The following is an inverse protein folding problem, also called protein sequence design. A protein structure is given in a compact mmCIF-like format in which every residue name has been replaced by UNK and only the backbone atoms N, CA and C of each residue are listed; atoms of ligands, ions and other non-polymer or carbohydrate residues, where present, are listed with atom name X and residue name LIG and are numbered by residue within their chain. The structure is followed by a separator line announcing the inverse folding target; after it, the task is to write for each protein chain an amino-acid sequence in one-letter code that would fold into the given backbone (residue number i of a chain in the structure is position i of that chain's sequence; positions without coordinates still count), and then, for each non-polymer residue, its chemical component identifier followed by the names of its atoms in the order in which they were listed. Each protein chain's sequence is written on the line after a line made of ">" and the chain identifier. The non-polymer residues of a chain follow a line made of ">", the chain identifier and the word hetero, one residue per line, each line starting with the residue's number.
data_IF_882302452463
#
_entry.id   IF_882302452463
#
_cell.length_a   1.000
_cell.length_b   1.000
_cell.length_c   1.000
_cell.angle_alpha   90.00
_cell.angle_beta   90.00
_cell.angle_gamma   90.00
#
_symmetry.space_group_name_H-M   'P 1'
#
loop_
_entity.id
_entity.type
_entity.pdbx_description
1 polymer ?
#
# COMPACT_ATOMS: atom_id res chain seq x y z
N UNK A 1 -1.08 9.32 15.06
CA UNK A 1 -1.96 9.90 16.53
C UNK A 1 -2.20 11.15 15.45
N UNK A 2 -2.88 11.79 16.30
CA UNK A 2 -3.81 12.94 16.00
C UNK A 2 -4.72 14.10 17.35
N UNK A 3 -5.02 15.28 17.00
CA UNK A 3 -6.52 15.60 17.81
C UNK A 3 -7.29 16.26 17.05
N UNK A 4 -8.56 16.11 17.37
CA UNK A 4 -9.95 16.47 16.74
C UNK A 4 -10.25 17.56 17.71
N UNK A 5 -10.64 19.18 17.36
CA UNK A 5 -11.12 19.75 17.80
C UNK A 5 -12.50 20.07 17.46
N UNK A 6 -13.18 20.48 18.62
CA UNK A 6 -14.19 19.96 19.04
C UNK A 6 -15.42 20.98 19.47
N UNK A 7 -17.25 21.31 18.29
CA UNK A 7 -17.69 22.92 18.78
C UNK A 7 -18.56 22.13 19.87
N UNK A 8 -18.69 22.56 21.37
CA UNK A 8 -19.71 22.22 22.16
C UNK A 8 -20.47 22.36 22.26
N UNK A 9 -20.55 23.64 21.48
CA UNK A 9 -22.21 24.22 20.87
C UNK A 9 -23.11 23.07 19.89
N UNK A 10 -22.38 22.95 19.13
CA UNK A 10 -22.98 22.13 18.37
C UNK A 10 -22.99 20.41 18.99
N UNK A 11 -22.14 20.02 19.60
CA UNK A 11 -22.69 18.78 20.22
C UNK A 11 -23.59 18.15 20.82
N UNK A 12 -24.32 18.68 21.53
CA UNK A 12 -25.56 18.82 22.42
C UNK A 12 -25.28 17.19 23.14
N UNK A 13 -26.24 15.99 23.14
CA UNK A 13 -25.68 15.50 23.64
C UNK A 13 -25.28 13.91 22.89
N UNK A 14 -24.92 14.22 21.85
CA UNK A 14 -23.71 13.60 20.70
C UNK A 14 -22.55 12.96 20.92
N UNK A 15 -22.09 12.04 20.82
CA UNK A 15 -20.29 11.61 21.28
C UNK A 15 -19.54 11.78 19.64
N UNK A 16 -17.87 12.46 19.53
CA UNK A 16 -17.45 12.25 19.06
C UNK A 16 -16.68 10.94 18.66
N UNK A 17 -16.56 10.21 17.36
CA UNK A 17 -15.80 8.84 17.30
C UNK A 17 -14.80 9.52 16.19
N UNK A 18 -13.85 8.45 16.07
CA UNK A 18 -13.00 8.74 14.87
C UNK A 18 -12.55 7.23 14.63
N UNK A 19 -12.24 7.01 13.46
CA UNK A 19 -12.40 5.27 12.81
C UNK A 19 -11.18 5.48 12.08
N UNK A 20 -10.42 4.58 11.95
CA UNK A 20 -9.01 4.21 11.14
C UNK A 20 -9.97 2.72 10.37
N UNK A 21 -9.93 2.60 8.67
CA UNK A 21 -10.45 1.84 7.97
C UNK A 21 -9.49 1.91 7.24
N UNK A 22 -8.65 0.25 7.41
CA UNK A 22 -7.69 -0.02 6.16
C UNK A 22 -8.68 -0.73 4.88
N UNK A 23 -9.51 -0.35 3.64
CA UNK A 23 -10.38 -0.71 2.62
C UNK A 23 -9.02 -1.41 1.56
N UNK A 24 -10.02 -2.38 0.76
CA UNK A 24 -9.34 -2.85 -0.10
C UNK A 24 -10.70 -2.93 -0.88
N UNK A 25 -10.53 -1.51 -2.02
CA UNK A 25 -11.37 -1.50 -3.51
C UNK A 25 -11.10 -1.94 -4.71
N UNK A 26 -11.81 -2.93 -5.34
CA UNK A 26 -11.94 -3.41 -6.21
C UNK A 26 -13.30 -2.95 -7.14
N UNK A 27 -13.24 -2.68 -8.12
CA UNK A 27 -14.20 -2.87 -9.19
C UNK A 27 -14.78 -0.99 -10.03
N UNK A 28 -14.94 -1.02 -10.97
CA UNK A 28 -15.99 -0.05 -12.06
C UNK A 28 -16.47 1.37 -11.11
N UNK A 29 -16.68 1.98 -11.82
CA UNK A 29 -17.83 3.28 -10.53
C UNK A 29 -19.18 2.76 -11.54
N UNK A 30 -19.10 2.45 -12.92
CA UNK A 30 -20.67 2.06 -13.47
C UNK A 30 -21.01 0.45 -13.09
N UNK A 31 -20.44 -0.03 -12.30
CA UNK A 31 -21.19 -0.98 -11.36
C UNK A 31 -21.38 -0.58 -10.07
N UNK A 32 -21.24 0.43 -9.76
CA UNK A 32 -21.95 1.34 -8.16
C UNK A 32 -23.43 1.32 -8.29
N UNK A 33 -23.51 1.81 -9.63
CA UNK A 33 -24.92 1.91 -9.91
C UNK A 33 -26.04 0.49 -9.57
N UNK A 34 -25.51 -0.84 -10.05
CA UNK A 34 -25.70 -1.60 -10.30
C UNK A 34 -25.77 -2.16 -8.55
N UNK A 35 -24.64 -1.87 -7.45
CA UNK A 35 -24.77 -2.54 -6.43
C UNK A 35 -23.28 -3.44 -6.42
N UNK A 36 -22.64 -3.31 -7.32
CA UNK A 36 -21.24 -4.20 -7.43
C UNK A 36 -20.36 -3.75 -7.10
N UNK A 37 -20.02 -2.67 -6.36
CA UNK A 37 -18.28 -2.08 -5.73
C UNK A 37 -17.96 -3.39 -4.74
N UNK A 38 -17.26 -4.07 -4.87
CA UNK A 38 -16.30 -4.77 -4.15
C UNK A 38 -15.53 -4.06 -3.07
N UNK A 39 -15.69 -3.30 -2.54
CA UNK A 39 -14.98 -2.81 -0.93
C UNK A 39 -15.46 -3.53 0.05
N UNK A 40 -13.91 -4.11 0.63
CA UNK A 40 -13.71 -5.00 1.59
C UNK A 40 -12.89 -4.10 2.59
N UNK A 41 -13.62 -4.37 3.78
CA UNK A 41 -12.35 -3.56 5.10
C UNK A 41 -11.92 -4.79 5.18
N UNK A 42 -10.57 -4.36 5.10
CA UNK A 42 -9.63 -4.82 5.89
C UNK A 42 -9.34 -4.74 7.21
N UNK A 43 -9.47 -4.15 7.91
CA UNK A 43 -9.65 -3.36 9.67
C UNK A 43 -9.60 -2.17 9.45
N UNK A 44 -10.30 -2.02 10.57
CA UNK A 44 -11.30 -1.07 11.07
C UNK A 44 -10.91 -1.22 12.86
N UNK A 45 -10.60 0.31 13.07
CA UNK A 45 -10.66 0.43 14.48
C UNK A 45 -11.20 1.83 15.34
N UNK A 46 -12.32 1.57 15.98
CA UNK A 46 -12.72 2.77 16.57
C UNK A 46 -12.68 3.34 17.55
N UNK A 47 -12.21 4.43 17.89
CA UNK A 47 -11.69 5.24 18.93
C UNK A 47 -12.96 6.53 19.13
N UNK A 48 -13.81 6.43 20.96
CA UNK A 48 -14.19 7.91 21.41
C UNK A 48 -13.16 8.87 21.87
N UNK A 49 -13.11 9.87 21.06
CA UNK A 49 -12.57 11.27 21.29
C UNK A 49 -13.30 12.08 22.31
N UNK A 50 -14.46 11.93 22.09
CA UNK A 50 -15.69 12.65 23.13
C UNK A 50 -16.73 11.93 23.23
N UNK A 51 -17.45 11.74 24.93
CA UNK A 51 -16.60 11.92 25.86
C UNK A 51 -15.53 11.15 26.30
N UNK A 52 -14.25 11.86 27.05
CA UNK A 52 -13.83 11.05 26.98
C UNK A 52 -13.13 9.63 27.88
N UNK A 53 -12.80 8.60 27.64
CA UNK A 53 -13.25 7.65 27.96
C UNK A 53 -12.05 6.97 28.93
N UNK A 54 -12.62 7.24 30.38
CA UNK A 54 -11.11 6.93 31.07
C UNK A 54 -10.39 5.41 31.04
N UNK A 55 -10.82 4.38 30.43
CA UNK A 55 -10.12 3.33 30.73
C UNK A 55 -9.05 3.48 29.08
N UNK A 56 -9.25 4.08 28.06
CA UNK A 56 -8.71 4.81 26.75
C UNK A 56 -7.86 5.56 26.36
N UNK A 57 -7.31 5.78 27.94
CA UNK A 57 -6.41 7.35 28.43
C UNK A 57 -4.94 6.94 27.81
N UNK A 58 -4.57 6.44 26.52
CA UNK A 58 -3.25 6.12 25.93
C UNK A 58 -2.57 7.83 26.51
N UNK A 59 -0.90 7.44 26.71
CA UNK A 59 -0.04 8.57 26.45
C UNK A 59 -0.04 9.12 25.81
N UNK A 60 0.16 10.90 26.28
CA UNK A 60 -0.15 12.08 24.47
C UNK A 60 1.38 11.48 24.04
N UNK A 61 1.25 12.10 22.58
CA UNK A 61 2.28 11.80 21.80
C UNK A 61 2.66 13.75 22.39
N UNK A 62 4.32 13.69 21.96
CA UNK A 62 4.41 15.52 21.55
C UNK A 62 4.29 16.20 21.11
N UNK A 63 3.24 15.77 20.12
CA UNK A 63 2.46 16.60 18.99
C UNK A 63 1.47 16.65 19.66
N UNK A 64 0.23 15.52 20.22
CA UNK A 64 -0.88 15.61 20.79
C UNK A 64 -0.55 17.03 21.81
N UNK A 65 0.39 16.71 22.93
CA UNK A 65 0.29 17.83 23.49
C UNK A 65 0.51 19.28 23.16
N UNK A 66 1.20 19.91 22.15
CA UNK A 66 1.78 20.77 21.52
C UNK A 66 0.19 21.68 20.93
N UNK A 67 -0.11 20.01 20.40
CA UNK A 67 -1.60 21.13 19.72
C UNK A 67 -2.93 20.83 20.73
N UNK A 68 -3.17 20.31 21.65
CA UNK A 68 -4.00 20.79 22.89
C UNK A 68 -4.06 21.85 23.21
N UNK A 69 -2.44 22.74 23.54
CA UNK A 69 -2.09 23.45 24.30
C UNK A 69 -2.48 24.63 23.40
N UNK A 70 -2.03 24.69 22.56
CA UNK A 70 -2.78 25.14 21.18
C UNK A 70 -3.87 25.75 20.80
N UNK A 71 -4.74 24.87 20.60
CA UNK A 71 -6.33 24.54 20.59
C UNK A 71 -7.20 25.08 21.25
N UNK A 72 -6.94 24.63 22.86
CA UNK A 72 -8.00 24.72 24.06
C UNK A 72 -8.15 23.56 24.58
N UNK A 73 -9.39 24.10 25.38
CA UNK A 73 -9.82 22.69 26.12
C UNK A 73 -10.73 21.41 25.52
N UNK A 74 -11.51 22.11 23.67
CA UNK A 74 -12.38 20.94 23.58
C UNK A 74 -11.13 20.81 22.37
N UNK A 75 -9.70 20.18 22.57
CA UNK A 75 -8.93 19.20 21.77
C UNK A 75 -9.00 18.34 21.83
N UNK A 76 -9.50 16.99 21.76
CA UNK A 76 -9.79 15.63 22.06
C UNK A 76 -8.73 14.87 21.05
N UNK A 77 -7.48 14.24 21.81
CA UNK A 77 -6.73 13.43 20.94
C UNK A 77 -7.25 11.92 20.78
N UNK A 78 -6.37 11.48 19.49
CA UNK A 78 -7.02 10.13 19.51
C UNK A 78 -5.10 9.30 18.62
N UNK A 79 -4.82 8.23 19.08
CA UNK A 79 -4.25 7.48 18.64
C UNK A 79 -4.57 6.05 18.34
N UNK A 80 -4.12 5.45 16.62
CA UNK A 80 -4.52 4.37 16.49
C UNK A 80 -3.26 3.48 16.41
N UNK A 81 -2.46 2.48 16.44
CA UNK A 81 -1.53 1.66 16.19
C UNK A 81 -2.19 0.59 14.98
N UNK A 82 -1.64 0.24 13.56
CA UNK A 82 -1.63 -0.50 12.75
C UNK A 82 -1.08 -1.66 12.91
N UNK A 83 -2.08 -2.75 12.89
CA UNK A 83 -1.24 -4.53 13.12
C UNK A 83 0.36 -4.29 11.77
N UNK A 84 1.23 -4.78 11.90
CA UNK A 84 2.57 -5.02 11.08
C UNK A 84 1.89 -5.76 9.88
N UNK A 85 1.48 -6.63 10.23
CA UNK A 85 0.68 -7.73 8.75
C UNK A 85 -0.61 -7.26 8.03
N UNK A 86 -0.73 -5.80 8.30
CA UNK A 86 -1.83 -5.46 7.50
C UNK A 86 -0.92 -4.77 5.86
N UNK A 87 -1.37 -4.79 4.90
CA UNK A 87 -1.09 -4.39 3.75
C UNK A 87 -1.10 -3.13 3.35
N UNK A 88 0.39 -2.58 3.03
CA UNK A 88 0.76 -1.22 2.59
C UNK A 88 -0.23 -0.70 1.69
N UNK A 89 -0.35 0.89 1.80
CA UNK A 89 -0.92 1.28 0.70
C UNK A 89 -0.60 1.38 -0.84
N UNK A 90 -1.51 0.99 -1.70
CA UNK A 90 -0.88 0.46 -2.75
C UNK A 90 -2.66 0.60 -3.82
N UNK A 91 -1.79 1.30 -4.05
CA UNK A 91 -3.10 1.81 -5.49
C UNK A 91 -2.65 1.07 -7.09
N UNK A 92 -2.94 -0.19 -8.05
CA UNK A 92 -3.08 -0.71 -9.52
C UNK A 92 -3.67 0.78 -10.21
N UNK A 93 -2.61 1.54 -10.75
CA UNK A 93 -3.26 2.43 -12.31
C UNK A 93 -3.81 1.05 -13.03
N UNK A 94 -5.10 2.34 -13.49
CA UNK A 94 -5.95 1.60 -14.39
C UNK A 94 -5.13 1.85 -15.70
N UNK A 95 -5.91 1.14 -16.38
CA UNK A 95 -5.56 1.77 -18.12
C UNK A 95 -6.08 2.01 -19.03
N UNK A 96 -5.87 2.68 -19.88
CA UNK A 96 -6.47 3.92 -20.68
C UNK A 96 -7.63 3.84 -21.01
N UNK A 97 -8.19 1.98 -20.90
CA UNK A 97 -9.37 1.89 -21.42
C UNK A 97 -10.06 1.52 -20.15
N UNK A 98 -9.39 1.23 -18.63
CA UNK A 98 -10.28 1.80 -17.66
C UNK A 98 -10.65 2.95 -17.23
N UNK A 99 -12.15 2.98 -17.32
CA UNK A 99 -12.85 4.10 -16.59
C UNK A 99 -13.42 4.05 -15.32
N UNK A 100 -12.82 3.45 -14.33
CA UNK A 100 -12.83 3.40 -12.84
C UNK A 100 -12.01 3.63 -12.02
N UNK A 101 -12.40 3.50 -10.36
CA UNK A 101 -11.31 3.79 -9.70
C UNK A 101 -10.27 2.82 -9.78
N UNK A 102 -9.27 3.29 -9.25
CA UNK A 102 -7.80 2.90 -8.61
C UNK A 102 -8.72 1.36 -8.18
N UNK A 103 -7.88 0.36 -8.36
CA UNK A 103 -8.16 -0.65 -7.38
C UNK A 103 -6.62 -0.99 -6.52
N UNK A 104 -6.97 -0.83 -5.06
CA UNK A 104 -5.93 -0.87 -4.45
C UNK A 104 -6.66 -0.75 -3.03
N UNK A 105 -5.35 -0.91 -1.69
CA UNK A 105 -5.67 -0.74 -0.66
C UNK A 105 -5.36 0.73 -0.11
N UNK A 106 -5.93 1.04 0.86
CA UNK A 106 -6.15 2.66 1.15
C UNK A 106 -7.06 2.49 2.30
N UNK A 107 -6.17 3.78 3.30
CA UNK A 107 -6.28 3.89 4.35
C UNK A 107 -7.00 4.99 4.60
N UNK A 108 -8.16 5.03 5.51
CA UNK A 108 -8.73 6.31 5.68
C UNK A 108 -9.59 6.43 7.39
N UNK A 109 -8.45 8.08 7.94
CA UNK A 109 -8.93 8.26 9.05
C UNK A 109 -10.66 8.79 8.87
N UNK A 110 -11.57 8.83 9.59
CA UNK A 110 -12.82 9.16 9.65
C UNK A 110 -12.53 9.62 10.72
N UNK A 111 -13.56 10.65 11.53
CA UNK A 111 -14.13 12.12 12.42
C UNK A 111 -15.41 12.09 12.26
N UNK A 112 -16.54 11.92 13.28
CA UNK A 112 -17.53 11.70 13.15
C UNK A 112 -18.63 11.84 14.67
N UNK A 113 -19.50 12.70 14.34
CA UNK A 113 -20.82 13.30 15.46
C UNK A 113 -21.79 12.18 14.99
N UNK A 114 -22.06 11.28 16.47
CA UNK A 114 -23.30 10.43 16.37
C UNK A 114 -23.24 9.90 17.96
N UNK A 115 -24.73 9.63 18.11
CA UNK A 115 -25.25 9.18 19.65
C UNK A 115 -24.69 7.66 20.07
N UNK A 116 -24.43 7.07 19.00
CA UNK A 116 -24.32 5.49 18.54
C UNK A 116 -23.14 5.13 17.46
N UNK A 117 -22.54 3.87 17.60
CA UNK A 117 -21.47 3.62 16.49
C UNK A 117 -22.39 2.76 15.47
N UNK A 118 -23.84 2.45 16.07
CA UNK A 118 -24.29 1.63 14.75
C UNK A 118 -24.97 2.78 13.95
N UNK A 119 -24.94 4.06 13.65
CA UNK A 119 -26.07 5.27 13.23
C UNK A 119 -25.14 6.03 11.93
N UNK A 120 -26.07 5.81 11.10
CA UNK A 120 -25.82 6.07 9.74
C UNK A 120 -25.02 7.75 9.82
N UNK A 121 -23.90 8.00 9.68
CA UNK A 121 -23.30 8.53 9.21
C UNK A 121 -23.38 9.67 8.68
N UNK A 122 -23.69 11.17 9.40
CA UNK A 122 -23.92 11.73 8.08
C UNK A 122 -22.39 12.59 7.50
N UNK A 123 -22.81 12.92 5.68
CA UNK A 123 -21.64 13.59 5.18
C UNK A 123 -21.28 15.33 6.20
N UNK A 124 -22.45 16.01 6.32
CA UNK A 124 -22.36 16.65 7.03
C UNK A 124 -21.51 16.96 8.12
N UNK A 125 -21.86 16.01 9.47
CA UNK A 125 -21.14 15.89 10.66
C UNK A 125 -19.53 15.20 10.46
N UNK A 126 -19.19 14.89 9.70
CA UNK A 126 -18.10 13.89 9.12
C UNK A 126 -16.97 14.51 8.48
N UNK A 127 -15.83 14.28 8.61
CA UNK A 127 -14.74 14.64 8.20
C UNK A 127 -13.77 13.28 8.01
N UNK A 128 -13.23 13.32 6.73
CA UNK A 128 -12.31 11.85 6.22
C UNK A 128 -11.26 12.78 5.56
N UNK A 129 -9.62 12.25 5.84
CA UNK A 129 -8.60 11.99 5.39
C UNK A 129 -8.06 10.48 5.04
N UNK A 130 -7.49 10.84 3.77
CA UNK A 130 -6.88 9.22 3.18
C UNK A 130 -5.21 9.57 3.76
N UNK A 131 -4.90 8.53 4.54
CA UNK A 131 -3.39 8.55 5.07
C UNK A 131 -2.77 6.80 4.40
N UNK A 132 -1.32 7.37 4.38
CA UNK A 132 -0.60 6.47 3.91
C UNK A 132 0.32 5.38 4.77
N UNK A 133 0.07 3.76 5.06
CA UNK A 133 1.26 3.14 5.00
C UNK A 133 1.94 3.02 4.18
N UNK A 134 3.25 3.50 4.59
CA UNK A 134 4.42 3.18 3.88
C UNK A 134 5.68 1.92 4.23
N UNK A 135 5.98 1.02 3.72
CA UNK A 135 7.24 0.08 3.54
C UNK A 135 8.73 1.42 3.45
N UNK A 136 9.79 1.09 4.24
CA UNK A 136 11.06 1.82 3.83
C UNK A 136 11.14 0.10 4.07
N UNK A 137 13.27 0.43 3.21
CA UNK A 137 13.79 -0.88 3.26
C UNK A 137 14.42 -1.42 4.39
N UNK A 138 14.47 -2.39 4.94
CA UNK A 138 15.38 -3.00 5.82
C UNK A 138 16.91 -1.90 5.72
N UNK A 139 17.39 -2.25 7.12
CA UNK A 139 18.55 -1.05 7.49
C UNK A 139 19.69 -2.52 6.77
N UNK A 140 20.02 -3.71 6.94
CA UNK A 140 21.00 -4.49 5.84
C UNK A 140 20.68 -5.30 5.20
N UNK A 141 21.10 -5.14 4.45
CA UNK A 141 21.26 -5.42 2.63
C UNK A 141 21.77 -7.01 2.92
N UNK A 142 20.60 -7.65 2.27
CA UNK A 142 21.22 -9.04 2.04
C UNK A 142 22.40 -9.34 0.92
N UNK A 143 22.57 -10.56 0.67
CA UNK A 143 23.56 -11.05 -0.22
C UNK A 143 23.44 -10.51 -2.01
N UNK A 144 24.61 -10.42 -2.56
CA UNK A 144 23.99 -10.05 -3.72
C UNK A 144 23.31 -11.31 -5.07
N UNK A 145 22.48 -10.94 -5.33
CA UNK A 145 21.53 -11.78 -6.25
C UNK A 145 21.75 -12.22 -7.19
N UNK A 146 22.17 -13.53 -7.38
CA UNK A 146 22.41 -14.37 -8.39
C UNK A 146 21.87 -15.35 -9.19
N UNK A 147 21.73 -15.60 -10.31
CA UNK A 147 21.21 -16.90 -10.72
C UNK A 147 21.80 -17.19 -11.95
N UNK A 148 22.06 -18.23 -12.11
CA UNK A 148 22.46 -19.19 -13.48
C UNK A 148 21.63 -20.31 -13.85
N UNK A 149 21.91 -20.41 -15.29
CA UNK A 149 21.38 -21.79 -15.99
C UNK A 149 22.12 -22.09 -17.11
N UNK A 150 21.87 -23.22 -16.98
CA UNK A 150 22.23 -24.34 -18.46
C UNK A 150 21.24 -24.48 -19.61
N UNK A 151 21.65 -24.03 -20.56
CA UNK A 151 21.04 -24.98 -21.76
C UNK A 151 21.31 -25.64 -22.66
N UNK A 152 20.66 -26.99 -23.18
CA UNK A 152 21.01 -27.34 -24.12
C UNK A 152 20.08 -27.80 -24.68
N UNK A 153 20.84 -27.72 -26.50
CA UNK A 153 19.89 -27.70 -27.61
C UNK A 153 19.86 -28.49 -28.40
N UNK A 154 18.34 -29.18 -28.97
CA UNK A 154 19.35 -30.53 -30.43
C UNK A 154 19.54 -29.83 -30.81
N UNK A 155 20.56 -30.92 -31.87
CA UNK A 155 21.43 -30.88 -32.59
C UNK A 155 23.20 -30.04 -32.34
N UNK A 156 22.90 -29.58 -30.92
CA UNK A 156 24.23 -29.26 -30.22
C UNK A 156 24.88 -30.38 -28.99
N UNK A 157 25.98 -31.27 -28.98
CA UNK A 157 26.33 -31.76 -27.73
C UNK A 157 27.07 -30.61 -26.46
N UNK A 158 27.08 -30.04 -26.53
CA UNK A 158 27.92 -28.84 -26.03
C UNK A 158 26.58 -27.93 -25.17
N UNK A 159 26.60 -27.18 -24.19
CA UNK A 159 25.55 -26.67 -23.41
C UNK A 159 25.94 -25.11 -23.47
N UNK A 160 24.97 -23.87 -23.32
CA UNK A 160 25.07 -22.88 -23.50
C UNK A 160 24.68 -22.29 -21.70
N UNK A 161 26.17 -21.36 -21.16
CA UNK A 161 25.84 -21.44 -19.70
C UNK A 161 25.37 -20.20 -19.62
N UNK A 162 24.02 -19.60 -18.94
CA UNK A 162 24.03 -18.03 -18.86
C UNK A 162 24.58 -17.96 -16.97
N UNK A 163 24.71 -16.61 -16.23
CA UNK A 163 25.19 -16.36 -15.18
C UNK A 163 24.28 -14.77 -15.56
N UNK A 164 23.65 -14.46 -14.70
CA UNK A 164 23.65 -13.13 -14.42
C UNK A 164 23.40 -12.25 -12.43
N UNK A 165 24.02 -11.36 -12.31
CA UNK A 165 24.29 -11.00 -10.71
C UNK A 165 23.58 -9.72 -10.83
N UNK A 166 22.88 -8.91 -9.99
CA UNK A 166 22.83 -7.48 -9.33
C UNK A 166 23.65 -6.92 -8.76
N UNK A 167 24.08 -6.02 -9.08
CA UNK A 167 24.73 -5.24 -7.62
C UNK A 167 24.21 -5.34 -6.12
N UNK A 168 22.84 -5.36 -5.91
CA UNK A 168 22.08 -5.35 -4.66
C UNK A 168 20.75 -5.76 -4.70
N UNK A 169 20.40 -6.30 -3.51
CA UNK A 169 19.55 -6.93 -3.23
C UNK A 169 18.29 -5.91 -3.43
N UNK A 170 18.67 -4.83 -2.44
CA UNK A 170 17.51 -3.47 -2.55
C UNK A 170 17.85 -2.00 -3.36
N UNK A 171 16.91 -1.67 -3.93
CA UNK A 171 17.36 -0.44 -4.44
C UNK A 171 16.16 0.39 -3.87
N UNK A 172 16.37 1.97 -3.88
CA UNK A 172 15.96 3.25 -3.75
C UNK A 172 15.07 3.38 -5.04
N UNK A 173 14.18 3.98 -5.13
CA UNK A 173 13.24 4.80 -6.21
C UNK A 173 14.12 5.71 -7.25
N UNK A 174 14.35 5.61 -8.39
CA UNK A 174 15.50 6.00 -8.83
C UNK A 174 17.08 5.72 -8.80
N UNK A 175 17.58 4.89 -8.21
CA UNK A 175 18.74 4.70 -8.22
C UNK A 175 18.06 3.61 -9.31
N UNK A 176 19.87 3.47 -10.73
CA UNK A 176 19.79 2.89 -11.71
C UNK A 176 20.35 1.26 -11.09
N UNK A 177 20.01 0.51 -11.75
CA UNK A 177 20.05 -1.13 -11.43
C UNK A 177 21.20 -1.45 -12.43
N UNK A 178 22.25 -2.29 -11.85
CA UNK A 178 23.32 -2.78 -12.74
C UNK A 178 23.46 -4.15 -12.44
N UNK A 179 23.22 -4.27 -13.93
CA UNK A 179 23.28 -5.91 -13.93
C UNK A 179 24.18 -6.54 -14.95
N UNK A 180 25.01 -7.51 -14.08
CA UNK A 180 26.10 -8.10 -15.36
C UNK A 180 25.58 -9.23 -15.45
N UNK A 181 26.21 -9.76 -16.48
CA UNK A 181 25.66 -11.08 -17.61
C UNK A 181 26.73 -11.95 -18.17
N UNK A 182 27.09 -12.56 -17.40
CA UNK A 182 27.91 -13.52 -18.45
C UNK A 182 27.54 -15.02 -18.66
N UNK A 183 28.15 -14.55 -20.33
CA UNK A 183 27.57 -16.16 -21.39
C UNK A 183 29.11 -17.09 -21.88
N UNK A 184 28.59 -18.30 -20.83
CA UNK A 184 29.60 -19.13 -21.49
C UNK A 184 29.16 -19.96 -22.70
N UNK A 185 29.16 -19.78 -23.97
CA UNK A 185 28.63 -20.30 -25.29
C UNK A 185 29.64 -21.37 -25.77
N UNK A 186 29.64 -22.74 -25.30
CA UNK A 186 30.44 -23.66 -25.63
C UNK A 186 29.45 -24.66 -27.29
N UNK A 187 27.95 -23.71 -27.34
CA UNK A 187 27.36 -24.43 -28.53
C UNK A 187 28.09 -23.95 -29.81
N UNK A 188 27.07 -24.87 -30.86
CA UNK A 188 27.35 -24.33 -32.27
C UNK A 188 26.50 -23.35 -32.98
N UNK A 189 25.92 -22.83 -31.55
CA UNK A 189 24.55 -21.89 -32.27
C UNK A 189 25.11 -20.35 -31.67
N UNK A 190 25.09 -19.25 -32.47
CA UNK A 190 25.25 -18.24 -32.06
C UNK A 190 23.59 -17.26 -31.23
N UNK A 191 24.62 -16.56 -30.15
CA UNK A 191 23.65 -15.59 -29.69
C UNK A 191 23.57 -14.23 -30.29
N UNK A 192 21.82 -13.72 -30.74
CA UNK A 192 22.14 -13.12 -31.94
C UNK A 192 21.69 -11.26 -31.00
N UNK A 193 21.11 -11.40 -29.54
CA UNK A 193 20.46 -10.06 -28.99
C UNK A 193 20.73 -10.83 -27.61
N UNK A 194 20.97 -9.51 -26.44
CA UNK A 194 20.56 -9.94 -24.96
C UNK A 194 19.67 -8.64 -25.14
N UNK A 195 17.88 -9.19 -24.21
CA UNK A 195 17.28 -8.12 -23.75
C UNK A 195 17.44 -8.61 -21.81
N UNK A 196 16.99 -7.25 -21.73
CA UNK A 196 17.23 -6.86 -20.20
C UNK A 196 16.07 -6.76 -19.90
N UNK A 197 15.14 -6.95 -19.11
CA UNK A 197 14.21 -6.30 -18.94
C UNK A 197 13.75 -6.62 -17.23
N UNK A 198 13.12 -5.22 -16.61
CA UNK A 198 12.53 -5.22 -15.18
C UNK A 198 11.02 -5.36 -15.36
N UNK A 199 10.51 -6.34 -14.77
CA UNK A 199 8.69 -6.71 -14.45
C UNK A 199 8.66 -6.47 -12.87
N UNK A 200 7.30 -6.07 -12.94
CA UNK A 200 6.83 -6.27 -11.39
C UNK A 200 6.07 -6.72 -11.83
N UNK A 201 5.56 -7.79 -10.37
CA UNK A 201 4.24 -8.57 -10.74
C UNK A 201 3.29 -8.43 -9.76
N UNK A 202 2.21 -7.97 -9.28
CA UNK A 202 1.39 -7.51 -8.60
C UNK A 202 0.32 -8.99 -8.58
N UNK A 203 0.50 -9.52 -7.50
CA UNK A 203 -0.63 -10.52 -7.17
C UNK A 203 -1.90 -10.23 -6.19
N UNK A 204 -2.82 -10.36 -6.51
CA UNK A 204 -4.11 -9.96 -6.10
C UNK A 204 -4.65 -11.31 -5.28
N UNK A 205 -4.99 -11.68 -3.81
CA UNK A 205 -5.32 -12.71 -3.09
C UNK A 205 -6.54 -12.40 -2.19
N UNK A 206 -7.51 -11.57 -2.77
CA UNK A 206 -8.83 -11.52 -1.76
C UNK A 206 -9.60 -12.21 -2.12
N UNK A 207 -9.79 -12.10 -3.37
CA UNK A 207 -11.47 -12.55 -3.95
C UNK A 207 -11.28 -13.82 -5.66
N UNK A 208 -10.01 -13.06 -6.03
CA UNK A 208 -9.88 -14.10 -7.64
C UNK A 208 -8.17 -13.97 -7.25
N UNK A 209 -7.68 -14.92 -7.48
CA UNK A 209 -6.57 -14.91 -7.39
C UNK A 209 -5.81 -14.17 -9.18
N UNK A 210 -5.66 -13.20 -9.31
CA UNK A 210 -5.25 -12.41 -10.41
C UNK A 210 -3.61 -11.73 -10.34
N UNK A 211 -2.91 -12.71 -10.89
CA UNK A 211 -1.66 -11.87 -11.58
C UNK A 211 -1.70 -10.84 -12.12
N UNK A 212 -1.09 -9.88 -12.36
CA UNK A 212 -0.67 -8.57 -13.08
C UNK A 212 0.83 -8.52 -12.88
N UNK A 213 1.04 -8.28 -14.46
CA UNK A 213 2.82 -8.77 -15.07
C UNK A 213 2.71 -7.38 -16.02
N UNK A 214 3.41 -6.41 -15.73
CA UNK A 214 4.09 -5.32 -15.75
C UNK A 214 5.70 -4.98 -16.33
N UNK A 215 5.83 -4.90 -17.70
CA UNK A 215 7.25 -4.71 -17.54
C UNK A 215 7.28 -3.15 -17.54
N UNK A 216 8.46 -2.99 -16.35
CA UNK A 216 8.80 -1.35 -16.16
C UNK A 216 9.70 -0.75 -16.43
N UNK A 217 10.87 -1.45 -17.28
CA UNK A 217 11.97 -0.96 -17.66
C UNK A 217 12.60 -2.19 -18.78
N UNK A 218 12.89 -1.97 -20.04
CA UNK A 218 13.58 -2.78 -20.92
C UNK A 218 14.63 -2.43 -21.24
N UNK A 219 15.86 -2.83 -21.60
CA UNK A 219 16.84 -2.71 -22.15
C UNK A 219 16.99 -3.55 -23.37
N UNK A 220 17.71 -3.13 -24.46
CA UNK A 220 18.19 -4.01 -25.60
C UNK A 220 19.49 -3.87 -25.89
N UNK A 221 20.87 -5.16 -25.57
CA UNK A 221 21.70 -4.96 -26.14
C UNK A 221 22.20 -5.38 -27.58
N UNK A 222 22.65 -5.09 -28.56
CA UNK A 222 23.24 -5.59 -29.85
C UNK A 222 24.38 -6.38 -29.55
#
# INVERSE_FOLDING_TARGET
>A
DGVVLVDPEYLKERKVFVTLTCAFRYGREDLDVLGLTFRKDLFVANAQAFPPVPEEKKPLTRLQERLIKKLGEHAYPFTFEIPPNLPCSVTLQPGPEDTGKACGVDYEVKAFCAENLEEKIHKRNSVRLVIRKVQYAPERPGPQPMAETTRQFLMSDKPLHLEASLDKEIYYHGEPISVNVHVTNNTNKTVKKIKISVRQYADICLFNTAQYKCPVAVEDAE
#
